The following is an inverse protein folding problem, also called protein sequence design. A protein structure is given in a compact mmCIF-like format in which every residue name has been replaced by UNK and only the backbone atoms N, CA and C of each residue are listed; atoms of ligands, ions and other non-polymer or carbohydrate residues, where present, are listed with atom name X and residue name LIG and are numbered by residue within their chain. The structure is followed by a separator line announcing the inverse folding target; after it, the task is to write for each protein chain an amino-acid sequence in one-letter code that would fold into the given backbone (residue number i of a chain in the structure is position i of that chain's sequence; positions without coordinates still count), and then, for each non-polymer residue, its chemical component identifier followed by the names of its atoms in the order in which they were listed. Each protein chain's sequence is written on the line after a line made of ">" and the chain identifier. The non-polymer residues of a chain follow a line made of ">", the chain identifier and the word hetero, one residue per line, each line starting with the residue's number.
data_IF_279720627893
#
_entry.id   IF_279720627893
#
_cell.length_a   1.000
_cell.length_b   1.000
_cell.length_c   1.000
_cell.angle_alpha   90.00
_cell.angle_beta   90.00
_cell.angle_gamma   90.00
#
_symmetry.space_group_name_H-M   'P 1'
#
loop_
_entity.id
_entity.type
_entity.pdbx_description
1 polymer ?
#
# COMPACT_ATOMS: atom_id res chain seq x y z
N UNK A 1 9.39 -9.95 26.36
CA UNK A 1 8.85 -8.59 25.23
C UNK A 1 9.20 -9.55 23.92
N UNK A 2 7.64 -10.04 23.34
CA UNK A 2 7.77 -10.68 22.29
C UNK A 2 7.47 -10.19 21.45
N UNK A 3 8.19 -9.81 20.18
CA UNK A 3 8.01 -8.74 19.49
C UNK A 3 7.75 -10.18 17.88
N UNK A 4 6.31 -10.10 17.61
CA UNK A 4 5.90 -10.92 16.28
C UNK A 4 6.45 -11.01 15.16
N UNK A 5 6.72 -12.33 14.99
CA UNK A 5 7.40 -13.14 14.25
C UNK A 5 7.16 -12.95 12.51
N UNK A 6 6.93 -12.49 11.43
CA UNK A 6 6.58 -12.66 10.27
C UNK A 6 7.81 -13.46 9.53
N UNK A 7 7.77 -14.58 10.14
CA UNK A 7 8.73 -15.37 8.75
C UNK A 7 8.94 -16.59 9.21
N UNK A 8 7.70 -17.84 9.37
CA UNK A 8 8.30 -19.43 8.68
C UNK A 8 6.92 -19.53 7.86
N UNK A 9 6.92 -20.36 6.98
CA UNK A 9 6.50 -21.45 6.21
C UNK A 9 5.00 -21.95 6.15
N UNK A 10 4.41 -21.72 5.08
CA UNK A 10 3.42 -22.70 4.51
C UNK A 10 4.35 -23.30 3.54
N UNK A 11 4.63 -24.26 3.59
CA UNK A 11 5.20 -25.19 2.56
C UNK A 11 4.18 -26.07 1.82
N UNK A 12 3.94 -25.63 0.57
CA UNK A 12 3.21 -26.51 -0.57
C UNK A 12 4.06 -26.44 -1.23
N UNK A 13 4.40 -27.92 -1.15
CA UNK A 13 5.46 -28.59 -2.55
C UNK A 13 4.62 -29.57 -3.77
N UNK A 14 4.27 -28.65 -4.30
CA UNK A 14 4.04 -28.81 -5.82
C UNK A 14 5.28 -29.03 -6.62
N UNK A 15 6.08 -30.55 -6.30
CA UNK A 15 6.66 -30.46 -7.44
C UNK A 15 6.40 -30.68 -8.59
N UNK A 16 6.30 -30.17 -9.52
CA UNK A 16 6.51 -30.93 -10.88
C UNK A 16 6.62 -30.11 -12.17
N UNK A 17 7.37 -30.67 -12.84
CA UNK A 17 8.77 -30.06 -14.08
C UNK A 17 8.07 -28.96 -14.94
N UNK A 18 9.36 -28.06 -14.98
CA UNK A 18 9.52 -26.94 -16.05
C UNK A 18 8.49 -26.51 -16.83
N UNK A 19 8.67 -24.94 -16.44
CA UNK A 19 8.18 -24.16 -17.28
C UNK A 19 8.01 -22.75 -16.57
N UNK A 20 8.85 -21.69 -17.40
CA UNK A 20 8.59 -20.19 -17.43
C UNK A 20 7.64 -19.27 -16.31
N UNK A 21 7.28 -20.05 -15.72
CA UNK A 21 6.24 -19.40 -14.61
C UNK A 21 6.42 -19.23 -13.45
N UNK A 22 7.75 -19.50 -12.46
CA UNK A 22 7.61 -19.52 -10.74
C UNK A 22 7.44 -18.67 -10.29
N UNK A 23 6.16 -18.82 -9.44
CA UNK A 23 5.83 -17.74 -8.77
C UNK A 23 6.61 -17.90 -7.38
N UNK A 24 7.19 -16.85 -6.93
CA UNK A 24 7.69 -16.82 -5.88
C UNK A 24 7.55 -15.70 -4.42
N UNK A 25 7.53 -16.07 -3.41
CA UNK A 25 7.39 -14.91 -2.29
C UNK A 25 8.24 -13.48 -2.05
N UNK A 26 7.53 -12.70 -2.00
CA UNK A 26 8.46 -11.55 -2.33
C UNK A 26 8.21 -10.73 -0.94
N UNK A 27 8.86 -10.55 0.13
CA UNK A 27 9.21 -9.16 0.69
C UNK A 27 9.45 -7.73 -0.10
N UNK A 28 9.25 -6.29 0.05
CA UNK A 28 9.83 -5.10 -0.08
C UNK A 28 9.84 -4.47 0.96
N UNK A 29 11.16 -4.29 1.48
CA UNK A 29 11.30 -3.08 2.77
C UNK A 29 10.95 -1.65 2.48
N UNK A 30 10.51 -0.87 3.33
CA UNK A 30 10.10 0.81 3.17
C UNK A 30 11.24 0.91 2.38
N UNK A 31 10.44 2.24 1.63
CA UNK A 31 11.84 2.77 0.67
C UNK A 31 12.48 1.86 -1.09
N UNK A 32 11.96 0.73 -1.08
CA UNK A 32 12.54 0.00 -1.37
C UNK A 32 11.26 -0.25 -3.03
N UNK A 33 11.70 0.15 -4.27
CA UNK A 33 10.10 0.22 -5.35
C UNK A 33 10.25 -0.96 -6.45
N UNK A 34 9.56 -1.60 -6.62
CA UNK A 34 9.22 -2.34 -8.07
C UNK A 34 8.01 -2.15 -8.42
N UNK A 35 7.87 -2.44 -9.75
CA UNK A 35 7.04 -1.88 -10.74
C UNK A 35 6.54 -3.66 -11.16
N UNK A 36 5.10 -3.63 -11.24
CA UNK A 36 4.55 -5.04 -12.17
C UNK A 36 3.23 -4.59 -11.98
N UNK A 37 2.59 -5.71 -12.66
CA UNK A 37 1.00 -5.55 -12.88
C UNK A 37 0.03 -6.88 -12.22
N UNK A 38 -0.75 -6.05 -11.65
CA UNK A 38 -1.99 -6.62 -10.39
C UNK A 38 -2.47 -7.75 -10.96
N UNK A 39 -2.53 -9.04 -10.36
CA UNK A 39 -3.14 -10.39 -10.92
C UNK A 39 -4.23 -10.63 -10.13
N UNK A 40 -4.00 -10.44 -8.99
CA UNK A 40 -5.22 -11.30 -8.24
C UNK A 40 -4.91 -10.81 -6.35
N UNK A 41 -5.80 -10.40 -5.42
CA UNK A 41 -5.47 -10.35 -4.04
C UNK A 41 -6.63 -11.54 -4.00
N UNK A 42 -6.36 -12.01 -2.74
CA UNK A 42 -6.74 -13.78 -2.36
C UNK A 42 -6.71 -13.40 -0.70
N UNK A 43 -7.60 -13.79 0.24
CA UNK A 43 -7.00 -14.62 1.67
C UNK A 43 -6.70 -16.37 1.95
N UNK A 44 -5.82 -15.88 2.63
CA UNK A 44 -5.35 -17.36 3.48
C UNK A 44 -5.65 -17.42 4.62
N UNK A 45 -6.13 -18.13 5.51
CA UNK A 45 -6.41 -18.98 6.80
C UNK A 45 -5.08 -19.66 7.17
N UNK A 46 -3.89 -19.30 8.57
CA UNK A 46 -3.34 -20.31 8.81
C UNK A 46 -3.07 -20.00 10.36
N UNK A 47 -2.38 -21.13 11.18
CA UNK A 47 -2.16 -20.81 11.95
C UNK A 47 -1.87 -19.65 12.95
N UNK A 48 -1.29 -18.49 12.60
CA UNK A 48 -1.07 -17.59 12.79
C UNK A 48 -1.95 -16.32 12.46
N UNK A 49 -3.53 -16.39 12.10
CA UNK A 49 -4.32 -15.88 11.11
C UNK A 49 -4.29 -15.32 10.04
N UNK A 50 -5.20 -14.87 9.27
CA UNK A 50 -5.64 -14.43 8.35
C UNK A 50 -4.09 -13.42 7.72
N UNK A 51 -4.04 -13.92 6.16
CA UNK A 51 -3.30 -13.26 5.94
C UNK A 51 -3.89 -12.76 4.29
N UNK A 52 -3.88 -11.47 3.82
CA UNK A 52 -4.00 -10.60 2.55
C UNK A 52 -2.72 -11.64 0.80
N UNK A 53 -3.01 -12.54 0.57
CA UNK A 53 -2.10 -11.83 -0.96
C UNK A 53 -2.29 -11.55 -1.83
N UNK A 54 -1.08 -10.52 -2.42
CA UNK A 54 -1.17 -10.35 -3.64
C UNK A 54 -0.51 -10.47 -4.69
N UNK A 55 -0.78 -10.93 -5.71
CA UNK A 55 0.35 -11.40 -6.78
C UNK A 55 0.15 -10.46 -7.65
N UNK A 56 1.38 -10.20 -8.27
CA UNK A 56 1.73 -9.84 -9.25
C UNK A 56 2.69 -10.57 -10.62
N UNK A 57 2.27 -9.48 -11.68
CA UNK A 57 3.41 -10.47 -12.91
C UNK A 57 3.92 -9.11 -13.59
N UNK A 58 5.35 -9.94 -13.93
CA UNK A 58 6.20 -9.33 -14.88
C UNK A 58 6.77 -8.31 -13.89
N UNK A 59 7.16 -8.50 -12.78
CA UNK A 59 8.09 -7.70 -11.94
C UNK A 59 9.39 -7.50 -11.94
N UNK A 60 9.57 -5.92 -11.72
CA UNK A 60 10.66 -5.28 -12.31
C UNK A 60 11.02 -4.38 -11.27
N UNK A 61 12.80 -4.46 -11.02
CA UNK A 61 13.09 -4.12 -9.95
C UNK A 61 13.69 -2.25 -9.92
N UNK A 62 12.76 -1.41 -9.48
CA UNK A 62 12.97 -0.08 -9.87
C UNK A 62 13.75 0.51 -8.84
N UNK A 63 13.90 0.18 -7.57
CA UNK A 63 14.48 0.60 -6.68
C UNK A 63 14.99 -0.12 -5.47
N UNK A 64 16.53 -0.45 -5.25
CA UNK A 64 16.53 -0.96 -3.99
C UNK A 64 17.82 -2.26 -4.79
N UNK A 65 17.68 -3.32 -3.87
CA UNK A 65 18.44 -4.37 -4.02
C UNK A 65 17.64 -5.72 -3.63
N UNK A 66 17.38 -6.45 -4.86
CA UNK A 66 16.67 -7.87 -4.62
C UNK A 66 17.81 -9.38 -4.00
N UNK A 67 17.37 -9.85 -3.15
CA UNK A 67 17.87 -11.03 -2.50
C UNK A 67 17.09 -11.98 -2.47
N UNK A 68 18.02 -13.11 -2.45
CA UNK A 68 17.53 -14.98 -1.95
C UNK A 68 17.56 -14.99 -0.97
N UNK A 69 17.18 -15.23 0.03
CA UNK A 69 17.37 -16.28 1.27
C UNK A 69 17.94 -16.95 1.33
N UNK A 70 19.08 -17.66 2.11
CA UNK A 70 19.59 -18.90 2.15
C UNK A 70 19.04 -19.67 2.68
N UNK A 71 18.30 -21.07 2.07
CA UNK A 71 17.82 -21.82 2.88
C UNK A 71 16.46 -22.70 2.71
N UNK A 72 15.81 -21.40 2.15
CA UNK A 72 14.04 -21.23 1.35
C UNK A 72 14.15 -20.46 0.22
N UNK A 73 13.04 -20.74 -0.77
CA UNK A 73 12.45 -19.57 -1.62
C UNK A 73 12.25 -18.03 -1.55
N UNK A 74 12.21 -17.45 -0.47
CA UNK A 74 12.16 -16.84 -0.33
C UNK A 74 12.84 -15.60 -0.87
N UNK A 75 12.02 -14.48 -1.17
CA UNK A 75 13.13 -12.95 -2.06
C UNK A 75 12.44 -11.83 -1.06
N UNK A 76 13.62 -10.88 -0.82
CA UNK A 76 13.56 -9.60 -0.12
C UNK A 76 13.91 -8.68 -0.90
N UNK A 77 13.48 -7.63 -0.96
CA UNK A 77 13.70 -6.39 -2.13
C UNK A 77 14.59 -5.47 -0.23
N UNK A 78 15.66 -5.07 -0.34
CA UNK A 78 16.00 -3.97 0.76
C UNK A 78 16.24 -2.64 0.05
N UNK A 79 15.59 -1.86 0.62
CA UNK A 79 15.95 -0.33 -0.19
C UNK A 79 17.40 0.46 0.60
N UNK A 80 18.04 0.93 -0.29
CA UNK A 80 19.75 1.31 -0.49
C UNK A 80 19.88 1.75 1.39
N UNK A 81 19.34 2.51 1.62
CA UNK A 81 19.24 3.20 3.58
C UNK A 81 19.32 1.62 4.23
N UNK A 82 18.61 0.63 4.24
CA UNK A 82 18.24 -0.43 5.02
C UNK A 82 19.81 -1.39 4.92
N UNK A 83 20.33 -0.94 3.71
CA UNK A 83 21.97 -1.76 3.22
C UNK A 83 22.77 -0.47 4.01
N UNK A 84 22.53 0.49 4.37
CA UNK A 84 23.48 1.17 5.01
C UNK A 84 23.79 2.20 4.11
N UNK A 85 23.37 2.90 3.14
CA UNK A 85 23.71 4.12 1.81
C UNK A 85 22.66 4.89 2.23
N UNK A 86 23.01 5.86 2.02
CA UNK A 86 22.27 7.00 2.48
C UNK A 86 22.64 7.97 1.12
N UNK A 87 21.69 8.92 0.33
CA UNK A 87 21.11 9.41 -0.38
C UNK A 87 22.59 10.74 -0.69
N UNK A 88 23.55 10.43 0.59
CA UNK A 88 24.18 11.51 0.36
C UNK A 88 26.05 10.92 0.15
N UNK A 89 25.78 9.56 -0.42
CA UNK A 89 27.00 8.79 -1.09
C UNK A 89 26.70 8.63 -2.18
N UNK A 90 28.12 8.43 -2.86
CA UNK A 90 28.28 8.25 -4.41
C UNK A 90 27.94 6.83 -4.13
N UNK A 91 27.46 5.93 -4.87
CA UNK A 91 27.03 4.76 -5.11
C UNK A 91 26.34 4.43 -6.11
N UNK A 92 26.18 3.27 -6.87
CA UNK A 92 25.28 2.77 -7.71
C UNK A 92 25.13 1.07 -7.36
N UNK A 93 23.93 0.23 -8.02
CA UNK A 93 23.80 -0.89 -8.21
C UNK A 93 24.97 -2.15 -7.86
N UNK A 94 26.08 -1.51 -8.36
CA UNK A 94 27.15 -2.50 -8.62
C UNK A 94 27.96 -2.71 -6.49
N UNK A 95 27.43 -1.77 -5.97
CA UNK A 95 27.51 -1.69 -4.66
C UNK A 95 26.86 -2.48 -3.73
N UNK A 96 25.73 -3.00 -4.05
CA UNK A 96 25.00 -3.91 -3.38
C UNK A 96 26.01 -4.98 -2.69
N UNK A 97 25.84 -5.15 -1.23
CA UNK A 97 26.74 -6.24 -0.73
C UNK A 97 26.17 -7.42 -1.59
N UNK A 98 27.11 -8.70 -1.96
CA UNK A 98 26.91 -9.51 -2.27
C UNK A 98 26.25 -11.10 -1.38
N UNK A 99 26.63 -10.28 0.04
CA UNK A 99 25.37 -11.08 1.23
C UNK A 99 25.41 -9.87 2.10
N UNK A 100 23.80 -10.11 2.24
CA UNK A 100 23.41 -9.62 3.38
C UNK A 100 22.96 -10.33 4.72
N UNK A 101 22.92 -9.87 5.97
CA UNK A 101 22.89 -10.64 6.70
C UNK A 101 22.05 -9.63 7.82
N UNK A 102 20.36 -9.94 7.80
CA UNK A 102 19.81 -9.44 8.88
C UNK A 102 19.04 -10.88 10.02
N UNK A 103 19.00 -9.77 11.54
CA UNK A 103 18.53 -10.59 12.41
C UNK A 103 17.21 -10.25 13.09
N UNK A 104 16.18 -11.11 13.41
CA UNK A 104 15.11 -10.73 13.61
C UNK A 104 14.36 -11.85 14.02
N UNK A 105 14.04 -11.81 15.51
CA UNK A 105 13.18 -12.76 16.36
C UNK A 105 13.90 -13.29 17.22
N UNK A 106 15.49 -12.88 17.33
CA UNK A 106 16.76 -13.93 17.65
C UNK A 106 17.16 -14.76 16.87
N UNK A 107 17.21 -14.95 15.97
CA UNK A 107 17.17 -15.35 14.24
C UNK A 107 17.76 -14.65 13.44
N UNK A 108 19.53 -15.00 12.95
CA UNK A 108 20.13 -14.48 12.24
C UNK A 108 19.55 -14.83 10.61
N UNK A 109 19.52 -14.24 9.56
CA UNK A 109 18.68 -14.57 8.17
C UNK A 109 20.13 -14.10 7.25
N UNK A 110 20.80 -14.87 6.12
CA UNK A 110 21.21 -14.61 5.73
C UNK A 110 20.81 -14.62 4.25
N UNK A 111 21.21 -13.48 3.02
CA UNK A 111 20.33 -13.39 1.68
C UNK A 111 21.52 -12.88 0.61
N UNK A 112 21.41 -13.68 -0.09
CA UNK A 112 22.34 -13.92 -1.38
C UNK A 112 21.79 -12.78 -2.24
N UNK A 113 22.85 -11.97 -3.10
CA UNK A 113 22.27 -10.69 -3.76
C UNK A 113 22.18 -11.20 -5.52
N UNK A 114 20.77 -11.26 -5.58
CA UNK A 114 20.11 -11.35 -7.27
C UNK A 114 20.47 -10.50 -8.21
N UNK A 115 19.94 -9.30 -8.46
CA UNK A 115 19.79 -7.65 -8.70
C UNK A 115 19.60 -6.69 -7.66
N UNK A 116 20.55 -5.56 -8.42
CA UNK A 116 20.08 -4.22 -7.42
C UNK A 116 20.39 -3.49 -9.07
N UNK A 117 19.36 -2.23 -8.48
CA UNK A 117 19.28 -1.04 -9.00
C UNK A 117 18.96 0.39 -8.22
N UNK A 118 19.67 1.49 -8.33
CA UNK A 118 19.86 2.84 -7.77
C UNK A 118 18.94 3.54 -8.77
N UNK A 119 17.88 4.21 -8.58
CA UNK A 119 17.21 4.81 -9.70
C UNK A 119 18.03 6.12 -10.12
N UNK A 120 18.07 7.12 -9.22
CA UNK A 120 18.91 8.11 -8.79
C UNK A 120 20.15 8.77 -9.90
N UNK A 121 21.16 7.43 -9.69
CA UNK A 121 22.53 7.05 -10.53
C UNK A 121 22.12 6.81 -11.89
N UNK A 122 20.83 6.02 -11.97
CA UNK A 122 20.89 5.98 -13.54
C UNK A 122 19.50 5.52 -13.88
N UNK A 123 18.85 6.58 -14.04
CA UNK A 123 17.15 6.25 -13.95
C UNK A 123 16.73 5.83 -15.63
N UNK A 124 17.23 5.67 -16.65
CA UNK A 124 17.45 5.11 -17.81
C UNK A 124 17.95 3.40 -17.80
N UNK A 125 18.72 3.38 -16.88
CA UNK A 125 19.04 1.79 -16.56
C UNK A 125 17.84 1.07 -17.27
N UNK A 126 18.34 -0.48 -17.56
CA UNK A 126 17.18 -1.26 -17.80
C UNK A 126 16.71 -1.63 -16.06
N UNK A 127 15.54 -1.87 -16.01
CA UNK A 127 14.88 -2.37 -14.50
C UNK A 127 15.52 -4.11 -14.78
N UNK A 128 16.31 -4.62 -13.59
CA UNK A 128 16.07 -5.59 -13.81
C UNK A 128 14.68 -6.77 -13.69
N UNK A 129 14.60 -7.67 -14.28
CA UNK A 129 13.22 -8.94 -14.29
C UNK A 129 13.43 -9.90 -12.97
N UNK A 130 12.27 -9.39 -12.20
CA UNK A 130 11.52 -9.77 -10.95
C UNK A 130 11.07 -11.46 -11.02
N UNK A 131 10.22 -10.87 -12.41
CA UNK A 131 9.22 -12.26 -12.47
C UNK A 131 7.67 -12.15 -11.96
N UNK A 132 7.35 -13.56 -11.87
CA UNK A 132 6.11 -13.32 -10.27
C UNK A 132 5.87 -13.47 -9.42
N UNK A 133 5.53 -12.66 -8.50
CA UNK A 133 5.76 -12.97 -7.48
C UNK A 133 4.18 -12.75 -6.75
N UNK A 134 4.26 -13.16 -5.59
CA UNK A 134 3.34 -12.87 -4.06
C UNK A 134 3.80 -12.52 -2.99
N UNK A 135 3.09 -11.36 -2.37
CA UNK A 135 3.16 -10.68 -1.40
C UNK A 135 2.31 -10.93 -0.64
N UNK A 136 2.89 -10.91 1.02
CA UNK A 136 2.26 -11.59 1.59
C UNK A 136 1.89 -10.07 3.08
N UNK A 137 0.33 -9.62 2.88
CA UNK A 137 0.59 -8.94 4.27
C UNK A 137 -0.62 -9.82 5.20
N UNK A 138 -0.01 -9.39 6.84
CA UNK A 138 -0.83 -10.30 7.67
C UNK A 138 -0.88 -9.25 8.87
N UNK A 139 -1.01 -9.37 10.20
CA UNK A 139 -1.35 -9.72 11.28
C UNK A 139 0.04 -10.05 12.61
N UNK A 140 -0.04 -9.97 13.61
CA UNK A 140 0.52 -9.60 14.81
C UNK A 140 -0.20 -9.95 16.18
N UNK A 141 0.50 -10.46 16.95
CA UNK A 141 -0.37 -10.30 18.33
C UNK A 141 -1.61 -8.90 18.86
N UNK A 142 -1.35 -7.72 17.73
CA UNK A 142 -2.07 -6.83 18.08
C UNK A 142 -2.82 -6.93 16.55
N UNK A 143 -3.13 -7.68 16.66
CA UNK A 143 -4.18 -7.31 15.25
C UNK A 143 -3.89 -7.24 13.61
N UNK A 144 -4.01 -7.02 12.37
CA UNK A 144 -3.73 -6.72 11.33
C UNK A 144 -2.53 -5.73 11.36
N UNK A 145 -1.29 -5.74 10.66
CA UNK A 145 -0.57 -4.34 10.15
C UNK A 145 -1.63 -3.42 9.95
N UNK A 146 -1.08 -2.15 10.13
CA UNK A 146 -1.36 -0.82 9.07
C UNK A 146 -1.01 -1.13 7.52
N UNK A 147 -0.20 -1.81 7.20
CA UNK A 147 0.24 -2.13 5.92
C UNK A 147 -0.84 -3.08 5.11
N UNK A 148 -1.03 -4.14 6.21
CA UNK A 148 -2.35 -5.55 5.81
C UNK A 148 -3.89 -4.57 5.54
N UNK A 149 -3.97 -4.10 6.60
CA UNK A 149 -5.54 -3.13 6.48
C UNK A 149 -5.38 -2.43 5.27
N UNK A 150 -4.29 -1.40 4.79
CA UNK A 150 -4.55 -0.52 3.92
C UNK A 150 -4.30 -1.09 2.85
N UNK A 151 -3.69 -2.22 2.25
CA UNK A 151 -3.69 -3.32 1.36
C UNK A 151 -4.95 -3.54 0.70
N UNK A 152 -5.72 -4.27 1.81
CA UNK A 152 -7.08 -4.76 1.64
C UNK A 152 -8.15 -3.55 1.33
N UNK A 153 -8.10 -2.52 1.65
CA UNK A 153 -9.14 -1.23 1.29
C UNK A 153 -8.43 -0.89 0.03
N UNK A 154 -7.44 -0.70 -0.22
CA UNK A 154 -7.28 -0.55 -1.95
C UNK A 154 -7.33 -1.44 -2.73
N UNK A 155 -6.81 -2.55 -2.66
CA UNK A 155 -6.75 -3.43 -3.37
C UNK A 155 -8.20 -4.51 -3.89
N UNK A 156 -9.06 -4.39 -3.11
CA UNK A 156 -9.82 -5.66 -2.53
C UNK A 156 -11.72 -4.72 -3.46
N UNK A 157 -12.16 -5.64 -3.65
CA UNK A 157 -13.72 -5.66 -4.03
C UNK A 157 -14.45 -4.68 -2.94
N UNK A 158 -14.32 -4.88 -1.76
CA UNK A 158 -14.70 -4.83 -0.30
C UNK A 158 -14.75 -3.58 0.12
N UNK A 159 -13.37 -2.88 -0.75
CA UNK A 159 -12.89 -1.50 -0.39
C UNK A 159 -12.70 -1.17 1.38
N UNK A 160 -12.96 0.07 1.68
CA UNK A 160 -13.12 -0.07 3.71
C UNK A 160 -13.50 -1.31 3.74
N UNK A 161 -15.32 -1.82 3.41
CA UNK A 161 -15.55 -2.86 4.19
C UNK A 161 -14.81 -4.07 4.23
N UNK A 162 -13.49 -4.27 3.62
CA UNK A 162 -13.08 -5.45 3.98
C UNK A 162 -12.00 -5.84 5.12
N UNK A 163 -12.02 -4.68 6.45
CA UNK A 163 -11.50 -5.01 7.45
C UNK A 163 -12.55 -4.73 8.37
N UNK A 164 -12.70 -6.54 8.89
CA UNK A 164 -14.12 -6.27 9.99
C UNK A 164 -13.94 -5.97 11.18
N UNK A 165 -12.30 -6.07 11.74
CA UNK A 165 -11.91 -5.75 13.31
C UNK A 165 -10.39 -5.43 13.30
N UNK A 166 -10.28 -4.82 13.76
CA UNK A 166 -8.50 -4.40 13.90
C UNK A 166 -7.69 -5.22 15.14
N UNK A 167 -8.47 -6.15 16.18
CA UNK A 167 -8.21 -6.44 17.12
C UNK A 167 -7.66 -7.86 17.16
N UNK A 168 -8.36 -8.17 15.50
CA UNK A 168 -8.10 -10.15 15.94
C UNK A 168 -7.70 -10.41 14.47
N UNK A 169 -6.27 -10.92 14.63
CA UNK A 169 -5.74 -11.53 13.58
C UNK A 169 -6.26 -12.95 12.78
N UNK A 170 -6.80 -13.66 13.66
CA UNK A 170 -7.96 -14.41 13.06
C UNK A 170 -8.96 -14.22 12.29
N UNK A 171 -9.86 -13.21 12.45
CA UNK A 171 -11.08 -12.49 12.01
C UNK A 171 -11.02 -11.24 11.70
N UNK A 172 -10.15 -10.39 11.18
CA UNK A 172 -9.88 -9.21 10.74
C UNK A 172 -10.35 -8.77 9.19
N UNK A 173 -10.65 -9.86 8.14
CA UNK A 173 -10.43 -10.20 7.05
C UNK A 173 -11.86 -10.49 6.57
N UNK A 174 -12.55 -9.67 5.86
CA UNK A 174 -13.57 -9.83 4.83
C UNK A 174 -13.64 -11.37 4.26
N UNK A 175 -14.84 -12.59 3.89
CA UNK A 175 -14.68 -13.75 3.07
C UNK A 175 -14.78 -13.28 1.99
N UNK A 176 -14.21 -14.04 1.11
CA UNK A 176 -14.11 -14.02 -0.64
C UNK A 176 -13.22 -12.62 -1.44
N UNK A 177 -12.43 -12.49 -0.48
CA UNK A 177 -11.58 -11.12 -0.63
C UNK A 177 -11.48 -11.57 -2.18
N UNK A 178 -11.60 -10.88 -3.24
CA UNK A 178 -10.98 -10.37 -4.56
C UNK A 178 -10.33 -9.19 -5.17
N UNK A 179 -9.25 -9.60 -5.76
CA UNK A 179 -8.84 -8.08 -6.31
C UNK A 179 -10.00 -7.64 -7.14
N UNK A 180 -9.75 -5.77 -7.05
CA UNK A 180 -11.18 -4.98 -7.81
C UNK A 180 -10.76 -5.09 -9.61
N UNK A 181 -12.00 -5.45 -9.85
CA UNK A 181 -11.75 -6.14 -11.53
C UNK A 181 -11.33 -4.76 -12.13
N UNK A 182 -11.43 -3.43 -11.82
CA UNK A 182 -10.69 -2.32 -12.49
C UNK A 182 -9.11 -1.99 -12.26
N UNK A 183 -8.30 -2.93 -11.29
CA UNK A 183 -7.22 -3.12 -11.11
C UNK A 183 -6.60 -4.34 -11.78
N UNK A 184 -7.38 -4.88 -11.92
CA UNK A 184 -6.52 -6.66 -13.16
C UNK A 184 -6.14 -6.13 -14.39
N UNK A 185 -4.83 -6.94 -14.65
CA UNK A 185 -3.57 -6.04 -15.42
C UNK A 185 -3.09 -4.55 -15.16
N UNK A 186 -3.10 -3.91 -13.95
CA UNK A 186 -3.32 -3.06 -14.23
C UNK A 186 -1.47 -2.89 -13.53
N UNK A 187 -0.67 -1.73 -14.90
CA UNK A 187 0.69 -1.91 -14.32
C UNK A 187 0.84 -0.64 -12.75
N UNK A 188 1.52 -1.15 -12.30
CA UNK A 188 1.69 -0.36 -10.66
C UNK A 188 2.96 -0.18 -10.08
N UNK A 189 3.52 0.47 -9.67
CA UNK A 189 4.86 1.35 -9.05
C UNK A 189 3.96 0.86 -7.57
N UNK A 190 4.38 -0.35 -6.68
CA UNK A 190 4.64 -0.16 -5.53
C UNK A 190 5.64 -0.39 -4.45
N UNK A 191 5.68 0.23 -3.51
CA UNK A 191 6.48 0.47 -2.56
C UNK A 191 6.08 0.61 -0.70
N UNK A 192 6.48 0.49 0.16
CA UNK A 192 6.11 1.41 1.36
C UNK A 192 7.05 2.33 1.78
N UNK A 193 6.35 3.64 2.72
CA UNK A 193 7.15 4.11 3.40
C UNK A 193 6.88 4.32 4.77
N UNK A 194 7.55 4.88 5.34
CA UNK A 194 7.63 4.61 7.10
C UNK A 194 6.32 6.08 7.42
N UNK A 195 6.09 5.60 8.21
CA UNK A 195 5.17 6.81 9.53
C UNK A 195 4.98 6.71 10.37
N UNK A 196 5.75 7.85 11.15
CA UNK A 196 5.88 7.84 12.74
C UNK A 196 4.80 7.66 13.01
N UNK A 197 4.08 6.91 14.45
CA UNK A 197 2.92 6.75 15.48
C UNK A 197 3.51 7.27 16.73
N UNK A 198 2.61 7.30 17.47
CA UNK A 198 2.62 7.88 18.81
C UNK A 198 3.81 6.88 19.79
N UNK A 199 3.71 5.71 19.40
CA UNK A 199 4.11 4.71 19.92
C UNK A 199 5.21 3.40 18.70
N UNK A 200 4.62 3.68 17.79
CA UNK A 200 5.16 2.64 16.93
C UNK A 200 5.04 3.19 15.15
N UNK A 201 6.37 2.82 14.79
CA UNK A 201 6.38 2.93 13.31
C UNK A 201 5.58 2.14 12.49
N UNK A 202 4.50 2.73 12.17
CA UNK A 202 4.11 1.73 10.89
C UNK A 202 4.60 1.84 9.31
N UNK A 203 4.42 0.89 8.55
CA UNK A 203 4.45 1.04 6.74
C UNK A 203 3.50 1.12 6.40
N UNK A 204 3.09 2.52 5.02
CA UNK A 204 2.26 2.71 4.52
C UNK A 204 2.10 2.19 3.39
N UNK A 205 1.42 1.18 2.81
CA UNK A 205 1.62 0.37 1.37
C UNK A 205 1.10 1.46 0.02
N UNK A 206 1.57 2.00 -0.76
CA UNK A 206 1.49 2.99 -1.60
C UNK A 206 1.40 2.49 -3.41
N UNK A 207 0.78 2.44 -3.85
CA UNK A 207 0.26 2.10 -5.68
C UNK A 207 0.26 2.66 -6.32
N UNK A 208 1.11 3.37 -7.62
CA UNK A 208 1.17 4.60 -8.19
C UNK A 208 0.59 3.65 -9.87
N UNK A 209 -0.33 4.07 -10.27
CA UNK A 209 -0.51 3.61 -11.46
C UNK A 209 0.10 4.24 -12.43
N UNK A 210 1.18 3.53 -12.90
CA UNK A 210 1.87 4.20 -14.14
C UNK A 210 1.31 4.98 -15.48
N UNK A 211 0.28 4.59 -16.02
CA UNK A 211 -0.47 4.63 -16.80
C UNK A 211 -0.46 6.03 -16.71
N UNK A 212 -1.31 7.17 -15.12
CA UNK A 212 -1.89 7.97 -15.02
C UNK A 212 -0.98 8.82 -14.09
N UNK A 213 -0.20 8.07 -13.48
CA UNK A 213 0.91 8.73 -12.81
C UNK A 213 -0.15 9.03 -11.26
N UNK A 214 -0.97 8.18 -11.18
CA UNK A 214 -1.99 8.75 -9.75
C UNK A 214 -2.17 7.53 -8.46
N UNK A 215 -1.90 7.78 -7.64
CA UNK A 215 -2.43 6.75 -6.77
C UNK A 215 -3.67 5.70 -6.56
N UNK A 216 -3.15 4.63 -6.40
CA UNK A 216 -4.09 3.74 -6.44
C UNK A 216 -5.20 4.34 -5.22
N UNK A 217 -6.38 4.87 -5.11
CA UNK A 217 -7.02 5.05 -3.56
C UNK A 217 -8.05 3.45 -3.11
N UNK A 218 -8.49 4.07 -2.15
CA UNK A 218 -9.52 3.24 -1.76
C UNK A 218 -11.06 3.79 -2.69
N UNK A 219 -11.45 2.30 -2.62
CA UNK A 219 -12.74 2.12 -3.01
C UNK A 219 -14.17 2.93 -1.94
N UNK A 220 -14.39 4.52 -2.24
CA UNK A 220 -15.65 4.24 -0.75
C UNK A 220 -17.08 3.58 -1.88
N UNK A 221 -17.34 2.76 -1.05
CA UNK A 221 -19.04 2.63 -1.67
C UNK A 221 -20.04 3.92 -1.35
N UNK A 222 -20.02 5.26 -1.69
CA UNK A 222 -21.00 5.96 -2.03
C UNK A 222 -21.69 6.30 -3.24
N UNK A 223 -22.48 5.87 -3.94
CA UNK A 223 -22.59 5.98 -5.13
C UNK A 223 -22.58 7.26 -6.26
N UNK A 224 -21.19 6.74 -7.09
CA UNK A 224 -22.52 7.00 -8.54
C UNK A 224 -21.41 6.78 -9.60
N UNK A 225 -22.11 5.02 -10.60
CA UNK A 225 -21.30 4.71 -11.89
C UNK A 225 -20.91 6.05 -12.61
N UNK A 226 -20.48 6.44 -13.07
CA UNK A 226 -19.72 7.60 -14.21
C UNK A 226 -19.32 6.59 -15.18
N UNK A 227 -20.38 5.40 -15.83
CA UNK A 227 -20.12 5.24 -16.61
C UNK A 227 -20.37 6.07 -17.99
N UNK A 228 -18.70 6.61 -18.94
CA UNK A 228 -18.36 6.82 -20.14
C UNK A 228 -18.94 6.32 -21.14
N UNK A 229 -20.34 7.42 -21.43
CA UNK A 229 -21.59 7.36 -22.76
C UNK A 229 -21.35 8.66 -23.21
N UNK A 230 -20.30 8.66 -24.34
CA UNK A 230 -20.55 10.04 -25.22
C UNK A 230 -21.84 8.95 -25.98
N UNK A 231 -22.94 10.11 -26.50
CA UNK A 231 -23.20 11.70 -27.05
C UNK A 231 -24.28 12.02 -27.35
N UNK A 232 -24.42 12.89 -27.14
CA UNK A 232 -26.29 13.91 -27.69
C UNK A 232 -27.26 13.89 -26.89
N UNK A 233 -27.68 14.82 -26.28
CA UNK A 233 -29.01 15.94 -26.85
C UNK A 233 -29.44 16.42 -25.59
N UNK A 234 -29.15 17.37 -25.65
CA UNK A 234 -29.94 18.47 -24.84
C UNK A 234 -31.49 18.71 -25.45
N UNK A 235 -32.25 18.60 -24.29
CA UNK A 235 -32.91 20.11 -23.78
C UNK A 235 -33.73 19.69 -21.92
N UNK A 236 -33.09 21.14 -21.37
CA UNK A 236 -33.94 21.75 -20.40
C UNK A 236 -35.32 21.04 -19.71
N UNK A 237 -34.69 20.72 -18.39
CA UNK A 237 -35.69 20.64 -17.39
C UNK A 237 -34.89 20.48 -16.12
N UNK A 238 -35.11 21.89 -15.35
CA UNK A 238 -34.90 21.54 -14.26
C UNK A 238 -35.91 20.48 -13.22
N UNK A 239 -35.46 20.21 -12.35
CA UNK A 239 -35.54 19.75 -11.14
C UNK A 239 -35.16 19.80 -9.97
N UNK A 240 -35.56 20.79 -8.61
CA UNK A 240 -35.39 20.91 -7.65
C UNK A 240 -34.39 20.10 -6.63
N UNK A 241 -32.89 20.36 -6.69
CA UNK A 241 -31.77 19.54 -6.08
C UNK A 241 -32.24 19.79 -4.21
N UNK A 242 -33.16 18.13 -3.76
CA UNK A 242 -33.20 18.07 -2.56
C UNK A 242 -31.98 17.64 -1.99
N UNK A 243 -31.31 18.55 -1.22
CA UNK A 243 -29.89 18.49 -0.22
C UNK A 243 -30.47 17.07 0.26
N UNK A 244 -29.37 16.44 -0.01
CA UNK A 244 -29.02 14.78 0.86
C UNK A 244 -28.56 15.16 2.16
N UNK A 245 -28.79 15.37 3.45
CA UNK A 245 -28.30 15.75 4.48
C UNK A 245 -27.16 14.79 4.88
N UNK A 246 -25.75 14.95 4.97
CA UNK A 246 -25.10 13.79 5.00
C UNK A 246 -24.45 14.94 6.74
N UNK A 247 -24.20 14.61 7.53
CA UNK A 247 -23.42 15.11 8.97
C UNK A 247 -22.14 16.04 8.47
N UNK A 248 -23.05 17.30 9.14
CA UNK A 248 -21.69 18.59 10.31
C UNK A 248 -22.10 19.79 8.49
N UNK A 249 -22.31 19.95 7.78
CA UNK A 249 -22.62 20.76 6.90
C UNK A 249 -21.14 21.08 6.15
N UNK A 250 -20.65 20.54 5.45
CA UNK A 250 -19.15 20.85 5.28
C UNK A 250 -19.09 20.16 3.71
N UNK A 251 -18.38 21.07 2.87
CA UNK A 251 -18.08 20.55 1.45
C UNK A 251 -17.58 19.18 1.00
N UNK A 252 -17.65 18.48 0.07
CA UNK A 252 -17.32 16.79 -0.03
C UNK A 252 -15.79 16.46 0.54
N UNK A 253 -15.21 17.96 -0.35
CA UNK A 253 -13.80 17.55 -0.25
C UNK A 253 -13.24 17.54 0.85
N UNK A 254 -14.23 18.60 2.06
CA UNK A 254 -13.85 18.34 3.48
C UNK A 254 -14.15 17.18 4.20
N UNK A 255 -15.27 16.61 4.10
CA UNK A 255 -15.32 15.23 4.37
C UNK A 255 -14.57 14.01 3.96
N UNK A 256 -14.19 14.12 2.64
CA UNK A 256 -13.03 13.22 2.51
C UNK A 256 -11.85 13.44 3.04
N UNK A 257 -11.18 15.20 3.44
CA UNK A 257 -10.43 14.98 4.24
C UNK A 257 -10.53 14.60 5.80
N UNK A 258 -11.65 14.71 6.09
CA UNK A 258 -12.16 14.15 7.74
C UNK A 258 -11.98 12.42 7.39
N UNK A 259 -12.83 12.02 6.31
CA UNK A 259 -12.69 10.60 6.59
C UNK A 259 -10.69 9.88 6.08
N UNK A 260 -10.54 10.60 5.34
CA UNK A 260 -8.71 10.43 5.77
C UNK A 260 -8.15 10.63 6.88
N UNK A 261 -8.47 11.45 7.42
CA UNK A 261 -7.55 12.28 8.78
C UNK A 261 -8.06 10.64 10.03
N UNK A 262 -9.71 10.62 10.16
CA UNK A 262 -10.04 9.17 11.11
C UNK A 262 -9.16 7.57 10.08
N UNK A 263 -9.55 7.54 8.74
CA UNK A 263 -8.99 6.55 8.39
C UNK A 263 -7.18 5.96 8.37
N UNK A 264 -6.21 7.18 8.67
CA UNK A 264 -4.97 7.35 9.05
C UNK A 264 -4.59 7.73 10.71
N UNK A 265 -5.84 7.58 11.25
CA UNK A 265 -5.43 7.26 12.54
C UNK A 265 -4.83 8.74 13.03
N UNK A 266 -5.09 10.09 12.10
CA UNK A 266 -4.46 11.49 12.68
C UNK A 266 -5.88 12.05 13.39
N UNK A 267 -5.84 12.10 15.07
CA UNK A 267 -7.19 12.20 15.75
C UNK A 267 -6.75 13.34 16.31
N UNK A 268 -5.30 13.91 16.56
CA UNK A 268 -5.04 14.79 17.42
C UNK A 268 -4.87 16.30 16.68
N UNK A 269 -5.26 17.29 17.43
CA UNK A 269 -5.77 18.60 16.35
C UNK A 269 -4.40 19.43 15.69
N UNK A 270 -3.51 18.61 16.38
CA UNK A 270 -1.87 19.84 15.76
C UNK A 270 -2.02 18.83 15.06
N UNK A 271 -1.76 17.81 14.23
CA UNK A 271 -1.48 16.61 13.08
C UNK A 271 -2.81 17.25 12.39
N UNK A 272 -4.03 17.09 12.45
CA UNK A 272 -5.34 17.40 11.44
C UNK A 272 -4.60 18.50 10.95
N UNK A 273 -4.48 19.82 11.94
CA UNK A 273 -4.57 21.01 10.90
C UNK A 273 -2.75 21.32 10.06
N UNK A 274 -1.86 20.17 10.78
CA UNK A 274 -1.21 20.42 9.70
C UNK A 274 -0.95 19.69 8.65
N UNK A 275 -2.03 18.78 8.52
CA UNK A 275 -2.41 17.86 7.10
C UNK A 275 -3.49 18.49 6.17
N UNK A 276 -4.19 19.63 6.77
CA UNK A 276 -5.25 20.34 6.29
C UNK A 276 -4.07 21.91 5.68
N UNK A 277 -3.38 22.03 6.32
CA UNK A 277 -2.76 23.50 5.73
C UNK A 277 -1.82 23.04 4.94
N UNK A 278 -1.33 21.18 5.03
CA UNK A 278 -0.59 20.75 3.76
C UNK A 278 -1.15 20.53 2.82
N UNK A 279 -2.46 20.32 2.53
CA UNK A 279 -3.67 20.11 1.47
C UNK A 279 -4.19 21.81 0.84
N UNK A 280 -3.89 22.57 1.94
CA UNK A 280 -4.27 23.87 1.26
C UNK A 280 -3.52 24.91 0.58
N UNK A 281 -2.14 24.47 0.83
CA UNK A 281 -0.98 24.89 0.35
C UNK A 281 -0.46 24.61 -1.14
N UNK A 282 -1.02 23.30 -0.55
CA UNK A 282 -1.06 22.29 -2.40
C UNK A 282 -1.80 22.63 -3.73
N UNK A 283 -0.90 23.29 -4.72
CA UNK A 283 -2.40 23.92 -5.78
C UNK A 283 -2.73 22.88 -6.26
N UNK A 284 -2.58 21.46 -6.49
CA UNK A 284 -3.51 20.46 -7.26
C UNK A 284 -4.38 19.38 -5.98
N UNK A 285 -4.47 20.35 -5.00
CA UNK A 285 -5.37 19.64 -4.09
C UNK A 285 -7.01 19.98 -4.00
N UNK A 286 -7.73 19.11 -3.65
CA UNK A 286 -9.56 19.27 -4.16
C UNK A 286 -9.50 20.27 -2.58
N UNK A 287 -8.70 20.57 -1.65
CA UNK A 287 -9.34 21.25 -0.41
C UNK A 287 -8.20 23.07 -0.80
N UNK A 288 -9.06 23.84 -0.77
CA UNK A 288 -8.76 25.38 -0.81
C UNK A 288 -9.05 26.09 0.29
N UNK A 289 -8.35 27.14 0.22
CA UNK A 289 -8.32 28.33 1.81
C UNK A 289 -9.73 28.29 2.24
N UNK A 290 -10.84 28.94 0.98
CA UNK A 290 -11.93 29.49 1.13
C UNK A 290 -12.65 28.42 1.89
N UNK A 291 -12.55 27.02 1.50
CA UNK A 291 -13.41 25.89 2.54
C UNK A 291 -12.93 25.74 3.49
N UNK A 292 -12.18 26.06 3.81
CA UNK A 292 -10.91 25.84 5.42
C UNK A 292 -11.29 27.52 6.40
N UNK A 293 -11.33 28.79 5.82
CA UNK A 293 -10.90 29.35 6.56
C UNK A 293 -12.03 29.45 7.45
N UNK A 294 -12.18 29.57 8.91
CA UNK A 294 -12.76 30.05 10.01
C UNK A 294 -13.70 29.01 10.34
N UNK A 295 -13.11 27.47 9.49
CA UNK A 295 -14.05 26.49 9.78
C UNK A 295 -13.19 25.36 10.90
N UNK A 296 -11.69 25.63 10.92
CA UNK A 296 -10.62 24.51 11.34
C UNK A 296 -10.97 24.24 12.37
N UNK A 297 -11.74 24.80 13.64
CA UNK A 297 -11.93 24.17 15.05
C UNK A 297 -13.26 22.95 14.96
N UNK A 298 -13.99 22.75 14.08
CA UNK A 298 -15.54 21.96 13.31
C UNK A 298 -15.12 21.15 13.13
N UNK A 299 -13.73 21.40 12.09
CA UNK A 299 -12.99 19.83 11.29
C UNK A 299 -11.92 19.24 11.80
N UNK A 300 -11.59 19.71 13.11
CA UNK A 300 -10.94 18.85 13.96
C UNK A 300 -11.80 17.92 15.30
N UNK A 301 -13.03 18.87 15.39
CA UNK A 301 -13.78 17.94 16.13
C UNK A 301 -15.12 17.06 15.48
N UNK A 302 -14.62 17.50 14.11
CA UNK A 302 -15.67 16.09 13.22
C UNK A 302 -14.70 15.31 12.72
N UNK A 303 -13.25 15.54 13.07
CA UNK A 303 -12.19 14.10 12.73
C UNK A 303 -12.44 13.45 13.90
N UNK A 304 -12.22 13.77 15.28
CA UNK A 304 -12.66 13.40 16.51
C UNK A 304 -13.78 12.93 16.88
N UNK A 305 -15.04 12.95 16.73
CA UNK A 305 -16.38 12.76 16.58
C UNK A 305 -16.23 10.90 15.97
#
# INVERSE_FOLDING_TARGET
>A
MDYNNFGSSSTTSNQNDSDENNEFTLKVTPYAAIDGDLDSAFSVEGKYGQSLAIKMNDVTLVDGALYKRKGDDTHKVFSWQALGFDDEMDFDGNDAPKVYSETFGGRTYQYELVAARYDEADPDADQPEVGNIIMWESGGEHGPSSSAKTCARKLTTHGRGAVLTEDDVHAWLATDVSLRPELEGLRVRFFKVEREGEEYTFYTPVFINLALDEEVTIKNETGTTTAKATEETEPEAEPEVQAAATDGGFPAQIQEFIGFCRDQQIVDPESVLRTLDTMVANPESSVDEAMVEGRQDDIVAAVQA
#
